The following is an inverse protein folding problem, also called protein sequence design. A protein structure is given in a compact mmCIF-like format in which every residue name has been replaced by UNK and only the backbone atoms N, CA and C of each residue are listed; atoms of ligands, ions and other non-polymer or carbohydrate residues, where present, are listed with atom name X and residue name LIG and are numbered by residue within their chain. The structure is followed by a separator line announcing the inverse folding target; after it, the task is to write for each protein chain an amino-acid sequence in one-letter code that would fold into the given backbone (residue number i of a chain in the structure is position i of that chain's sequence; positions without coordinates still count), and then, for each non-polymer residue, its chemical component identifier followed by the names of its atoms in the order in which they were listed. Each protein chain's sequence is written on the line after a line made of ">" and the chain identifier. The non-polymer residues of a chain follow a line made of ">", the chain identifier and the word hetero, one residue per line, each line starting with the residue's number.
data_IF_195539441452
#
_entry.id   IF_195539441452
#
_cell.length_a   1.000
_cell.length_b   1.000
_cell.length_c   1.000
_cell.angle_alpha   90.00
_cell.angle_beta   90.00
_cell.angle_gamma   90.00
#
_symmetry.space_group_name_H-M   'P 1'
#
loop_
_entity.id
_entity.type
_entity.pdbx_description
1 polymer ?
#
# COMPACT_ATOMS: atom_id res chain seq x y z
N UNK A 1 -4.61 -24.02 -103.60
CA UNK A 1 -4.86 -24.64 -102.23
C UNK A 1 -4.17 -24.81 -101.10
N UNK A 2 -2.69 -24.63 -100.97
CA UNK A 2 -1.92 -24.88 -100.03
C UNK A 2 -2.06 -24.31 -98.90
N UNK A 3 -2.27 -22.73 -98.30
CA UNK A 3 -2.66 -22.23 -97.77
C UNK A 3 -3.23 -22.15 -96.85
N UNK A 4 -4.77 -22.85 -96.74
CA UNK A 4 -5.39 -23.10 -96.27
C UNK A 4 -5.88 -24.27 -94.84
N UNK A 5 -4.93 -25.59 -96.04
CA UNK A 5 -4.71 -26.72 -94.91
C UNK A 5 -3.72 -25.83 -94.46
N UNK A 6 -2.35 -25.40 -94.13
CA UNK A 6 -1.45 -25.48 -93.36
C UNK A 6 -2.43 -24.21 -91.92
N UNK A 7 -2.88 -23.61 -92.34
CA UNK A 7 -3.87 -22.75 -91.52
C UNK A 7 -5.00 -23.39 -90.46
N UNK A 8 -5.13 -24.68 -91.33
CA UNK A 8 -6.33 -25.18 -90.38
C UNK A 8 -5.91 -26.29 -89.54
N UNK A 9 -4.23 -26.88 -89.32
CA UNK A 9 -3.15 -27.47 -88.76
C UNK A 9 -2.85 -26.58 -87.78
N UNK A 10 -2.19 -25.26 -87.89
CA UNK A 10 -1.54 -24.96 -87.30
C UNK A 10 -2.58 -24.13 -86.36
N UNK A 11 -3.64 -23.44 -86.12
CA UNK A 11 -4.82 -23.01 -85.53
C UNK A 11 -5.25 -24.11 -84.31
N UNK A 12 -5.43 -25.05 -84.31
CA UNK A 12 -5.52 -25.94 -83.30
C UNK A 12 -4.10 -26.28 -82.49
N UNK A 13 -3.08 -26.18 -82.89
CA UNK A 13 -1.75 -26.75 -82.08
C UNK A 13 -1.22 -24.96 -81.45
N UNK A 14 -1.18 -24.24 -82.07
CA UNK A 14 -1.74 -23.03 -81.48
C UNK A 14 -2.59 -22.55 -80.35
N UNK A 15 -3.30 -22.77 -79.90
CA UNK A 15 -4.50 -22.75 -79.43
C UNK A 15 -4.29 -23.78 -77.88
N UNK A 16 -4.22 -25.30 -78.14
CA UNK A 16 -3.35 -25.91 -77.48
C UNK A 16 -2.36 -25.80 -76.37
N UNK A 17 -1.66 -25.23 -77.17
CA UNK A 17 -0.17 -24.44 -76.94
C UNK A 17 -0.14 -23.47 -75.70
N UNK A 18 -0.95 -22.41 -76.29
CA UNK A 18 -1.22 -20.96 -75.28
C UNK A 18 -1.84 -21.75 -73.99
N UNK A 19 -2.95 -22.70 -74.25
CA UNK A 19 -3.97 -22.89 -72.78
C UNK A 19 -2.90 -23.92 -72.48
N UNK A 20 -1.86 -24.15 -72.67
CA UNK A 20 -1.16 -25.39 -71.59
C UNK A 20 -0.11 -24.35 -71.00
N UNK A 21 0.56 -23.65 -71.77
CA UNK A 21 1.25 -22.36 -71.30
C UNK A 21 0.48 -21.65 -70.27
N UNK A 22 -0.55 -21.28 -70.38
CA UNK A 22 -1.86 -20.81 -69.47
C UNK A 22 -1.47 -21.36 -68.23
N UNK A 23 -2.20 -22.76 -67.95
CA UNK A 23 -1.91 -23.73 -66.82
C UNK A 23 -1.07 -23.83 -66.09
N UNK A 24 0.23 -23.72 -66.99
CA UNK A 24 1.68 -23.96 -66.40
C UNK A 24 1.97 -22.81 -65.61
N UNK A 25 1.73 -21.35 -66.19
CA UNK A 25 1.78 -20.29 -65.53
C UNK A 25 1.21 -20.91 -64.01
N UNK A 26 -0.25 -20.56 -64.43
CA UNK A 26 -0.89 -20.71 -63.19
C UNK A 26 -0.75 -21.12 -62.16
N UNK A 27 -0.31 -22.69 -62.55
CA UNK A 27 0.25 -23.83 -61.47
C UNK A 27 1.45 -22.98 -61.05
N UNK A 28 2.45 -22.60 -61.33
CA UNK A 28 3.68 -22.34 -60.44
C UNK A 28 3.56 -20.86 -60.41
N UNK A 29 2.48 -20.08 -60.70
CA UNK A 29 2.17 -18.47 -60.05
C UNK A 29 1.57 -19.13 -58.32
N UNK A 30 0.75 -20.61 -58.48
CA UNK A 30 0.15 -20.93 -57.70
C UNK A 30 1.25 -21.61 -56.43
N UNK A 31 2.16 -21.88 -56.80
CA UNK A 31 3.36 -22.59 -56.15
C UNK A 31 4.08 -21.37 -55.38
N UNK A 32 4.29 -20.14 -55.97
CA UNK A 32 5.09 -18.99 -55.24
C UNK A 32 4.15 -18.15 -54.54
N UNK A 33 3.16 -18.16 -54.86
CA UNK A 33 1.78 -17.48 -53.96
C UNK A 33 2.10 -18.56 -52.41
N UNK A 34 1.49 -19.91 -52.75
CA UNK A 34 2.06 -20.55 -51.54
C UNK A 34 2.93 -20.41 -50.47
N UNK A 35 3.86 -20.48 -51.53
CA UNK A 35 5.62 -20.30 -50.62
C UNK A 35 5.41 -19.09 -49.78
N UNK A 36 5.44 -18.01 -50.69
CA UNK A 36 5.70 -17.14 -50.13
C UNK A 36 4.56 -16.50 -49.06
N UNK A 37 3.34 -16.95 -48.86
CA UNK A 37 2.59 -16.71 -47.91
C UNK A 37 2.67 -17.75 -46.83
N UNK A 38 3.46 -19.03 -47.12
CA UNK A 38 3.75 -20.01 -46.22
C UNK A 38 4.57 -19.28 -45.23
N UNK A 39 5.53 -18.91 -45.83
CA UNK A 39 6.50 -17.80 -45.24
C UNK A 39 6.51 -16.88 -44.22
N UNK A 40 5.68 -15.43 -44.80
CA UNK A 40 5.03 -14.97 -43.79
C UNK A 40 4.36 -15.14 -42.88
N UNK A 41 3.50 -16.33 -43.20
CA UNK A 41 2.89 -16.99 -41.77
C UNK A 41 3.50 -17.42 -40.90
N UNK A 42 4.54 -18.05 -41.26
CA UNK A 42 6.05 -18.79 -40.39
C UNK A 42 6.14 -17.25 -39.29
N UNK A 43 6.62 -16.26 -40.10
CA UNK A 43 7.52 -15.50 -39.55
C UNK A 43 6.11 -14.49 -39.02
N UNK A 44 5.11 -14.21 -39.11
CA UNK A 44 3.77 -13.58 -37.71
C UNK A 44 3.76 -14.79 -36.66
N UNK A 45 4.04 -16.12 -37.02
CA UNK A 45 3.94 -17.09 -35.84
C UNK A 45 4.80 -17.08 -34.68
N UNK A 46 6.29 -16.81 -35.46
CA UNK A 46 7.24 -16.13 -34.81
C UNK A 46 7.21 -15.05 -33.68
N UNK A 47 6.98 -13.67 -34.54
CA UNK A 47 6.97 -12.79 -33.90
C UNK A 47 5.23 -12.80 -32.19
N UNK A 48 4.38 -13.73 -32.99
CA UNK A 48 3.39 -13.72 -32.24
C UNK A 48 3.69 -14.37 -30.88
N UNK A 49 4.58 -15.59 -31.00
CA UNK A 49 5.36 -15.87 -30.25
C UNK A 49 5.94 -15.26 -28.92
N UNK A 50 7.16 -14.61 -29.86
CA UNK A 50 8.19 -13.85 -28.72
C UNK A 50 7.46 -12.84 -28.39
N UNK A 51 5.92 -12.04 -29.10
CA UNK A 51 5.04 -11.00 -28.26
C UNK A 51 4.29 -11.66 -27.21
N UNK A 52 4.24 -12.75 -27.15
CA UNK A 52 3.59 -13.71 -25.90
C UNK A 52 4.30 -13.59 -24.83
N UNK A 53 5.30 -14.26 -25.14
CA UNK A 53 6.25 -14.65 -24.10
C UNK A 53 6.57 -13.20 -23.44
N UNK A 54 6.88 -12.36 -23.93
CA UNK A 54 7.50 -10.82 -23.04
C UNK A 54 6.38 -10.40 -22.59
N UNK A 55 5.06 -10.48 -22.98
CA UNK A 55 3.79 -10.03 -22.58
C UNK A 55 4.10 -10.87 -21.06
N UNK A 56 4.25 -12.19 -21.65
CA UNK A 56 4.11 -13.17 -19.68
C UNK A 56 5.21 -12.99 -19.16
N UNK A 57 6.12 -12.44 -19.49
CA UNK A 57 7.17 -12.06 -18.78
C UNK A 57 6.95 -10.75 -18.37
N UNK A 58 6.75 -9.87 -18.63
CA UNK A 58 5.69 -8.62 -18.07
C UNK A 58 4.78 -8.25 -16.99
N UNK A 59 3.83 -9.16 -17.43
CA UNK A 59 3.25 -9.78 -16.94
C UNK A 59 3.19 -10.70 -15.00
N UNK A 60 4.54 -11.23 -15.43
CA UNK A 60 4.91 -11.83 -14.00
C UNK A 60 6.16 -11.20 -13.49
N UNK A 61 6.23 -10.01 -14.08
CA UNK A 61 7.48 -9.49 -13.45
C UNK A 61 6.54 -8.40 -12.53
N UNK A 62 5.55 -7.56 -13.28
CA UNK A 62 4.45 -6.73 -12.34
C UNK A 62 3.92 -7.22 -11.50
N UNK A 63 3.70 -8.49 -11.46
CA UNK A 63 2.51 -9.62 -10.43
C UNK A 63 3.03 -9.62 -9.11
N UNK A 64 4.61 -10.05 -9.68
CA UNK A 64 5.63 -10.19 -8.14
C UNK A 64 6.02 -8.71 -7.69
N UNK A 65 6.67 -7.89 -8.15
CA UNK A 65 6.54 -6.08 -7.96
C UNK A 65 5.33 -6.05 -7.08
N UNK A 66 3.84 -6.09 -7.78
CA UNK A 66 2.56 -6.17 -6.60
C UNK A 66 2.80 -6.78 -4.96
N UNK A 67 3.01 -8.02 -5.38
CA UNK A 67 2.68 -9.05 -4.55
C UNK A 67 3.88 -8.65 -3.16
N UNK A 68 5.21 -7.97 -3.53
CA UNK A 68 6.21 -7.81 -3.10
C UNK A 68 5.58 -6.40 -1.60
N UNK A 69 5.38 -5.62 -2.69
CA UNK A 69 4.46 -4.11 -2.32
C UNK A 69 3.48 -4.22 -1.22
N UNK A 70 2.90 -5.23 -1.81
CA UNK A 70 1.63 -5.70 -0.37
C UNK A 70 2.71 -6.43 0.43
N UNK A 71 2.92 -7.29 0.91
CA UNK A 71 3.81 -7.81 1.70
C UNK A 71 4.66 -6.54 2.60
N UNK A 72 5.42 -5.65 2.10
CA UNK A 72 6.40 -4.43 2.16
C UNK A 72 5.17 -3.82 3.08
N UNK A 73 3.69 -3.43 2.45
CA UNK A 73 2.79 -2.43 3.23
C UNK A 73 2.35 -3.44 4.41
N UNK A 74 1.84 -4.62 3.97
CA UNK A 74 1.83 -5.37 5.73
C UNK A 74 2.01 -5.64 6.71
N UNK A 75 3.52 -5.86 6.61
CA UNK A 75 5.01 -5.54 7.53
C UNK A 75 5.05 -4.28 8.25
N UNK A 76 5.07 -3.19 7.22
CA UNK A 76 4.82 -1.91 7.65
C UNK A 76 3.51 -1.32 8.67
N UNK A 77 2.75 -1.81 8.40
CA UNK A 77 1.32 -1.55 9.03
C UNK A 77 1.42 -2.57 10.81
N UNK A 78 1.89 -3.31 10.82
CA UNK A 78 2.21 -3.98 12.08
C UNK A 78 3.39 -3.63 12.32
N UNK A 79 4.26 -3.12 12.22
CA UNK A 79 5.18 -2.29 13.03
C UNK A 79 4.48 -1.03 13.40
N UNK A 80 3.79 -0.41 12.48
CA UNK A 80 3.29 0.92 13.38
C UNK A 80 2.06 0.80 14.48
N UNK A 81 1.46 -0.43 13.89
CA UNK A 81 0.72 -1.05 15.02
C UNK A 81 1.42 -1.43 16.36
N UNK A 82 1.90 -1.95 16.22
CA UNK A 82 2.89 -2.51 17.75
C UNK A 82 3.18 -0.59 18.76
N UNK A 83 4.15 -0.11 17.23
CA UNK A 83 3.85 1.48 18.32
C UNK A 83 2.71 2.13 19.25
N UNK A 84 1.89 1.86 18.29
CA UNK A 84 0.40 2.37 18.88
C UNK A 84 0.17 1.78 20.17
N UNK A 85 0.27 0.64 20.05
CA UNK A 85 -0.54 -0.42 21.04
C UNK A 85 0.59 0.14 22.28
N UNK A 86 1.99 -0.13 22.38
CA UNK A 86 2.81 0.68 23.02
C UNK A 86 2.51 1.73 23.83
N UNK A 87 2.40 2.63 22.70
CA UNK A 87 1.48 4.12 23.16
C UNK A 87 0.50 4.10 24.02
N UNK A 88 -0.44 3.13 23.83
CA UNK A 88 -1.45 3.64 24.14
C UNK A 88 -2.13 2.90 25.83
N UNK A 89 -1.01 1.73 25.84
CA UNK A 89 -0.63 1.09 27.02
C UNK A 89 -0.22 1.89 28.27
N UNK A 90 0.51 2.90 27.72
CA UNK A 90 1.47 3.71 28.78
C UNK A 90 0.45 5.01 28.54
N UNK A 91 -0.47 5.72 27.87
CA UNK A 91 -1.58 6.34 27.92
C UNK A 91 -2.35 5.72 28.48
N UNK A 92 -2.84 4.59 28.70
CA UNK A 92 -4.02 4.55 29.51
C UNK A 92 -3.28 4.27 31.17
N UNK A 93 -2.36 4.09 31.08
CA UNK A 93 -1.55 4.00 33.11
C UNK A 93 -1.73 5.28 33.23
N UNK A 94 -0.99 6.51 32.63
CA UNK A 94 -1.31 7.38 33.13
C UNK A 94 -2.56 7.93 33.15
N UNK A 95 -3.57 7.89 32.48
CA UNK A 95 -4.76 8.26 32.46
C UNK A 95 -5.54 7.89 33.13
N UNK A 96 -5.35 6.88 34.05
CA UNK A 96 -6.44 5.81 34.77
C UNK A 96 -6.77 7.15 36.22
N UNK A 97 -8.28 6.55 36.60
CA UNK A 97 -8.42 8.07 37.25
C UNK A 97 -7.93 7.74 38.93
N UNK A 98 -7.84 6.43 38.97
CA UNK A 98 -7.45 6.13 40.79
C UNK A 98 -5.99 5.21 40.69
N UNK A 99 -4.96 6.47 40.46
CA UNK A 99 -3.14 6.06 40.05
C UNK A 99 -3.51 5.42 42.02
N UNK A 100 -3.32 4.23 42.39
CA UNK A 100 -2.94 4.18 43.62
C UNK A 100 -1.86 4.88 44.39
N UNK A 101 -1.95 5.45 45.26
CA UNK A 101 -1.45 6.41 45.91
C UNK A 101 -0.11 5.66 46.75
N UNK A 102 1.00 5.28 46.32
CA UNK A 102 1.77 4.39 46.97
C UNK A 102 2.82 5.44 47.20
N UNK A 103 3.34 5.79 48.55
CA UNK A 103 4.28 6.72 48.66
C UNK A 103 3.61 8.37 49.11
N UNK A 104 5.24 9.30 49.31
CA UNK A 104 4.77 10.20 49.20
C UNK A 104 4.38 11.22 47.66
N UNK A 105 3.23 12.20 47.76
CA UNK A 105 3.17 12.70 46.71
C UNK A 105 4.15 13.44 45.52
N UNK A 106 4.95 13.57 46.00
CA UNK A 106 6.34 13.93 45.29
C UNK A 106 7.50 12.75 44.56
N UNK A 107 7.04 11.42 45.17
CA UNK A 107 7.34 10.48 44.55
C UNK A 107 6.06 9.96 43.42
N UNK A 108 5.01 10.35 43.65
CA UNK A 108 4.07 9.97 42.90
C UNK A 108 4.35 10.34 41.35
N UNK A 109 4.70 11.83 41.53
CA UNK A 109 4.47 12.99 40.91
C UNK A 109 5.89 12.57 39.96
N UNK A 110 6.52 12.32 40.38
CA UNK A 110 7.80 11.64 39.80
C UNK A 110 7.98 10.32 38.78
N UNK A 111 6.52 9.55 38.95
CA UNK A 111 6.84 8.77 38.59
C UNK A 111 6.17 8.78 37.24
N UNK A 112 4.57 9.82 37.57
CA UNK A 112 4.12 10.98 36.38
C UNK A 112 4.71 11.31 35.17
N UNK A 113 6.22 12.09 35.69
CA UNK A 113 6.87 12.59 35.01
C UNK A 113 7.89 11.47 33.88
N UNK A 114 8.28 10.56 34.98
CA UNK A 114 9.09 9.33 33.85
C UNK A 114 8.16 8.67 33.05
N UNK A 115 6.64 7.95 33.61
CA UNK A 115 5.80 7.98 32.78
C UNK A 115 5.71 9.13 31.47
N UNK A 116 5.58 9.93 31.44
CA UNK A 116 4.96 10.81 30.55
C UNK A 116 6.25 11.05 29.58
N UNK A 117 7.64 11.14 30.24
CA UNK A 117 8.75 11.16 29.20
C UNK A 117 8.79 10.07 28.19
N UNK A 118 8.50 8.93 29.02
CA UNK A 118 8.29 7.32 28.31
C UNK A 118 7.25 7.22 26.78
N UNK A 119 6.07 8.37 27.46
CA UNK A 119 5.04 8.44 26.43
C UNK A 119 5.56 9.37 25.72
N UNK A 120 6.29 10.26 25.62
CA UNK A 120 7.01 11.48 24.57
C UNK A 120 7.90 10.61 23.69
N UNK A 121 8.49 9.92 24.27
CA UNK A 121 9.53 8.93 23.41
C UNK A 121 8.85 7.75 22.56
N UNK A 122 7.85 6.96 22.68
CA UNK A 122 6.89 5.72 22.07
C UNK A 122 6.29 6.87 21.12
N UNK A 123 5.88 7.95 21.28
CA UNK A 123 5.13 8.92 20.43
C UNK A 123 6.46 9.53 19.08
N UNK A 124 7.35 9.74 19.68
CA UNK A 124 8.83 10.05 19.11
C UNK A 124 9.01 9.01 17.94
N UNK A 125 9.28 7.94 18.41
CA UNK A 125 9.63 6.05 17.39
C UNK A 125 7.88 6.36 16.38
N UNK A 126 7.18 6.02 16.89
CA UNK A 126 5.79 6.31 16.06
C UNK A 126 6.01 7.06 14.88
N UNK A 127 6.28 8.27 15.11
CA UNK A 127 6.73 9.85 14.50
C UNK A 127 8.16 9.25 13.35
N UNK A 128 9.02 8.50 13.70
CA UNK A 128 9.76 8.15 13.06
C UNK A 128 9.55 7.06 11.97
N UNK A 129 8.69 5.80 12.80
CA UNK A 129 8.97 4.76 11.66
C UNK A 129 7.35 4.99 11.21
N UNK A 130 6.75 6.14 10.92
CA UNK A 130 5.10 6.37 10.09
C UNK A 130 6.09 7.27 8.69
N UNK A 131 7.26 7.76 8.81
CA UNK A 131 7.72 8.92 8.00
C UNK A 131 8.62 7.88 7.51
N UNK A 132 9.48 6.73 7.95
CA UNK A 132 10.47 5.98 7.66
C UNK A 132 9.43 4.67 6.38
N UNK A 133 8.08 4.84 6.62
CA UNK A 133 7.56 3.90 6.10
C UNK A 133 6.20 4.28 4.95
N UNK A 134 6.90 5.77 4.79
CA UNK A 134 5.86 6.88 3.70
C UNK A 134 5.70 5.87 3.00
N UNK A 135 6.77 5.54 1.52
CA UNK A 135 6.63 5.36 0.12
C UNK A 135 5.62 4.01 -0.25
N UNK A 136 5.36 3.18 1.23
CA UNK A 136 4.32 2.01 1.23
C UNK A 136 2.62 2.57 0.91
N UNK A 137 2.85 3.73 1.26
CA UNK A 137 1.70 4.03 1.73
C UNK A 137 0.59 5.33 0.65
N UNK A 138 -0.43 5.30 -0.10
CA UNK A 138 -0.95 5.77 -0.82
C UNK A 138 -0.98 7.57 0.26
N UNK A 139 -1.63 8.39 -0.80
CA UNK A 139 -1.21 10.40 -0.06
C UNK A 139 -2.29 10.10 1.24
N UNK A 140 -3.43 9.58 0.80
CA UNK A 140 -4.70 9.89 1.77
C UNK A 140 -4.15 9.17 2.75
N UNK A 141 -3.81 7.35 2.74
CA UNK A 141 -3.65 6.53 3.92
C UNK A 141 -2.65 7.21 4.64
N UNK A 142 -1.13 7.54 4.16
CA UNK A 142 -0.20 8.48 4.93
C UNK A 142 -0.88 9.21 5.72
N UNK A 143 -1.53 9.91 4.95
CA UNK A 143 -2.08 11.48 6.26
C UNK A 143 -2.90 11.05 7.15
N UNK A 144 -4.10 9.99 7.12
CA UNK A 144 -4.65 9.44 8.21
C UNK A 144 -3.95 9.48 9.38
N UNK A 145 -2.23 7.82 9.01
CA UNK A 145 -2.01 7.85 9.96
C UNK A 145 -0.26 8.95 10.79
N UNK A 146 -0.59 9.59 9.94
CA UNK A 146 1.06 11.06 10.20
C UNK A 146 -0.42 11.83 10.92
N UNK A 147 -1.18 12.25 10.95
CA UNK A 147 -2.17 13.06 11.48
C UNK A 147 -2.65 11.90 12.76
N UNK A 148 -2.73 10.87 12.52
CA UNK A 148 -2.49 10.13 14.28
C UNK A 148 -1.08 9.79 15.14
N UNK A 149 -0.53 10.37 13.97
CA UNK A 149 1.15 10.36 15.10
C UNK A 149 1.34 11.68 15.48
N UNK A 150 0.56 12.62 14.55
CA UNK A 150 0.60 14.00 14.94
C UNK A 150 -0.11 13.97 16.51
N UNK A 151 -1.49 13.79 16.51
CA UNK A 151 -1.86 13.47 17.78
C UNK A 151 -1.39 12.47 19.06
N UNK A 152 -0.97 11.51 18.79
CA UNK A 152 -0.15 10.98 20.00
C UNK A 152 0.95 12.04 20.36
N UNK A 153 1.91 12.52 19.69
CA UNK A 153 2.64 13.32 19.92
C UNK A 153 2.17 14.80 20.67
N UNK A 154 1.16 15.35 20.09
CA UNK A 154 0.37 16.48 21.12
C UNK A 154 -0.18 15.93 22.45
N UNK A 155 -0.90 15.13 22.41
CA UNK A 155 -1.41 14.47 23.24
C UNK A 155 0.10 14.40 25.13
N UNK A 156 1.12 13.45 23.96
CA UNK A 156 2.05 13.32 25.39
C UNK A 156 3.00 14.21 25.61
N UNK A 157 2.89 15.38 24.67
CA UNK A 157 3.70 16.82 24.76
C UNK A 157 2.84 17.09 26.04
N UNK A 158 1.42 17.34 25.86
CA UNK A 158 0.67 18.54 26.79
C UNK A 158 0.83 17.32 28.31
N UNK A 159 0.54 16.00 28.16
CA UNK A 159 0.76 15.33 29.35
C UNK A 159 2.20 15.41 29.98
N UNK A 160 3.44 15.73 29.18
CA UNK A 160 4.39 16.31 29.77
C UNK A 160 4.66 17.22 30.25
N UNK A 161 4.35 18.30 29.58
CA UNK A 161 4.40 19.70 30.69
C UNK A 161 3.57 19.86 31.18
N UNK A 162 2.73 19.26 31.81
CA UNK A 162 1.36 19.11 32.78
C UNK A 162 2.29 18.52 34.02
N UNK A 163 2.80 17.44 33.96
CA UNK A 163 3.57 16.92 34.89
C UNK A 163 4.45 17.19 35.39
N UNK A 164 5.63 17.68 34.32
CA UNK A 164 6.78 18.88 34.81
C UNK A 164 6.65 19.83 35.62
N UNK A 165 5.50 20.53 34.76
CA UNK A 165 5.48 21.90 35.57
C UNK A 165 5.07 21.66 36.96
N UNK A 166 4.28 21.03 37.43
CA UNK A 166 3.62 20.27 38.43
C UNK A 166 4.75 19.94 39.73
N UNK A 167 5.57 19.01 39.00
CA UNK A 167 6.87 18.22 39.85
C UNK A 167 7.98 19.91 39.95
N UNK A 168 8.01 20.61 39.05
CA UNK A 168 8.94 21.85 39.18
C UNK A 168 8.71 22.35 40.27
N UNK A 169 7.71 22.76 40.76
CA UNK A 169 7.01 23.49 41.54
C UNK A 169 6.61 22.56 43.07
N UNK A 170 7.19 21.32 43.18
CA UNK A 170 7.22 20.51 44.63
C UNK A 170 8.03 21.45 45.52
N UNK A 171 9.02 22.13 45.30
CA UNK A 171 9.97 22.63 46.14
C UNK A 171 9.28 24.14 46.99
N UNK A 172 7.58 24.19 46.43
CA UNK A 172 7.04 25.39 47.25
C UNK A 172 5.88 24.90 48.03
N UNK A 173 6.24 26.25 49.59
CA UNK A 173 5.50 25.42 50.42
C UNK A 173 3.88 25.11 50.28
N UNK A 174 3.28 25.79 49.58
CA UNK A 174 1.93 25.20 48.92
C UNK A 174 1.21 24.14 48.02
N UNK A 175 2.52 23.58 47.87
CA UNK A 175 2.83 22.07 47.02
C UNK A 175 1.30 21.37 47.39
N UNK A 176 0.59 21.13 48.60
CA UNK A 176 -0.62 20.29 48.43
C UNK A 176 -2.33 20.66 47.60
N UNK A 177 -1.61 21.94 47.38
CA UNK A 177 -2.66 22.79 46.52
C UNK A 177 -2.48 22.64 45.19
N UNK A 178 -1.48 22.71 44.80
CA UNK A 178 -0.55 22.49 43.40
C UNK A 178 -1.03 20.87 42.91
N UNK A 179 -1.10 20.20 43.57
CA UNK A 179 -0.50 18.63 43.33
C UNK A 179 -2.79 18.51 43.15
N UNK A 180 -3.38 19.25 43.96
CA UNK A 180 -5.11 18.92 43.70
C UNK A 180 -5.34 19.85 42.09
N UNK A 181 -4.77 20.80 42.23
CA UNK A 181 -4.89 21.64 40.64
C UNK A 181 -4.35 21.02 39.64
N UNK A 182 -2.90 19.96 39.91
CA UNK A 182 -2.79 19.13 39.10
C UNK A 182 -3.43 17.95 38.59
N UNK A 183 -4.64 17.10 39.44
CA UNK A 183 -5.28 16.28 39.11
C UNK A 183 -6.10 17.07 38.35
N UNK A 184 -6.75 18.18 38.72
CA UNK A 184 -8.05 18.45 38.12
C UNK A 184 -7.76 18.82 36.57
N UNK A 185 -6.43 19.34 36.21
CA UNK A 185 -5.60 19.29 35.04
C UNK A 185 -5.96 18.12 34.28
N UNK A 186 -5.12 17.11 35.01
CA UNK A 186 -4.76 15.52 34.18
C UNK A 186 -6.15 14.79 33.92
N UNK A 187 -7.18 15.15 34.78
CA UNK A 187 -8.66 15.38 34.21
C UNK A 187 -9.28 15.56 32.97
N UNK A 188 -8.61 16.75 33.02
CA UNK A 188 -9.57 17.56 31.59
C UNK A 188 -8.93 16.93 30.48
N UNK A 189 -7.12 17.31 30.83
CA UNK A 189 -6.58 16.16 29.50
C UNK A 189 -6.79 14.59 29.63
N UNK A 190 -7.26 14.23 30.53
CA UNK A 190 -8.08 12.99 29.69
C UNK A 190 -8.85 12.49 29.49
N UNK A 191 -10.23 13.73 29.43
CA UNK A 191 -11.48 13.28 29.16
C UNK A 191 -11.23 14.15 27.92
N UNK A 192 -10.50 15.52 27.11
CA UNK A 192 -10.42 15.67 26.12
C UNK A 192 -9.64 14.87 25.17
N UNK A 193 -8.08 13.76 25.94
CA UNK A 193 -7.70 12.72 24.56
C UNK A 193 -8.54 11.93 24.16
N UNK A 194 -9.47 11.56 25.20
CA UNK A 194 -10.54 10.19 25.30
C UNK A 194 -10.70 10.47 23.96
N UNK A 195 -12.10 11.36 23.96
CA UNK A 195 -12.97 11.99 22.42
C UNK A 195 -11.91 12.32 21.21
N UNK A 196 -11.15 12.82 21.65
CA UNK A 196 -9.67 13.45 19.79
C UNK A 196 -9.23 11.85 19.87
N UNK A 197 -8.85 11.14 20.57
CA UNK A 197 -8.14 9.96 20.05
C UNK A 197 -9.17 8.51 20.04
N UNK A 198 -10.57 8.38 20.40
CA UNK A 198 -11.01 7.09 20.15
C UNK A 198 -11.91 7.74 18.41
N UNK A 199 -11.59 8.77 18.61
CA UNK A 199 -12.10 9.55 16.93
C UNK A 199 -11.26 9.05 16.06
N UNK A 200 -9.68 9.56 16.48
CA UNK A 200 -8.24 9.03 15.47
C UNK A 200 -8.08 7.46 15.38
N UNK A 201 -8.31 6.93 16.05
CA UNK A 201 -8.31 5.63 16.37
C UNK A 201 -8.90 4.93 15.77
N UNK A 202 -10.23 5.36 15.71
CA UNK A 202 -11.46 4.59 14.73
C UNK A 202 -11.15 4.69 13.36
N UNK A 203 -10.99 6.05 12.90
CA UNK A 203 -10.45 6.55 11.50
C UNK A 203 -8.97 5.37 10.92
N UNK A 204 -7.72 5.19 11.46
CA UNK A 204 -7.14 4.78 11.74
C UNK A 204 -7.20 3.02 11.59
N UNK A 205 -7.87 2.45 12.14
CA UNK A 205 -8.32 1.18 11.74
C UNK A 205 -9.51 0.79 10.92
N UNK A 206 -10.33 1.87 10.32
CA UNK A 206 -10.71 1.68 9.26
C UNK A 206 -9.86 1.59 8.18
N UNK A 207 -8.45 2.72 8.19
CA UNK A 207 -7.91 2.47 6.95
C UNK A 207 -6.66 1.40 6.50
N UNK A 208 -6.30 1.16 7.92
CA UNK A 208 -5.74 -0.29 7.93
C UNK A 208 -6.35 -1.77 7.47
N UNK A 209 -7.35 -1.71 7.70
CA UNK A 209 -8.78 -2.27 6.88
C UNK A 209 -8.70 -2.34 5.98
N UNK A 210 -8.88 -1.03 5.06
CA UNK A 210 -8.93 -1.00 3.59
C UNK A 210 -7.54 -1.35 3.30
N UNK A 211 -6.20 -1.05 3.94
CA UNK A 211 -5.31 -0.94 3.17
C UNK A 211 -4.91 -3.35 3.15
N UNK A 212 -5.57 -3.06 4.03
CA UNK A 212 -5.27 -4.90 4.19
C UNK A 212 -6.07 -5.54 3.07
N UNK A 213 -6.67 -4.98 2.61
CA UNK A 213 -8.27 -5.84 1.49
C UNK A 213 -8.94 -6.75 2.64
N UNK A 214 -9.35 -6.25 4.03
CA UNK A 214 -9.61 -7.04 4.63
C UNK A 214 -11.35 -7.13 5.30
N UNK A 215 -11.49 -5.59 4.25
CA UNK A 215 -13.40 -5.64 3.75
C UNK A 215 -13.54 -6.48 2.93
N UNK A 216 -12.84 -7.50 2.27
CA UNK A 216 -13.99 -8.13 1.05
C UNK A 216 -13.98 -9.31 1.22
N UNK A 217 -13.77 -9.77 3.22
CA UNK A 217 -14.77 -11.06 3.45
C UNK A 217 -16.18 -10.93 4.03
N UNK A 218 -16.77 -10.66 3.20
CA UNK A 218 -18.38 -10.70 3.20
C UNK A 218 -18.51 -12.10 4.35
N UNK A 219 -18.48 -12.12 5.45
CA UNK A 219 -19.15 -13.06 6.23
C UNK A 219 -20.03 -14.17 5.31
N UNK A 220 -19.17 -15.47 5.32
CA UNK A 220 -20.00 -16.44 4.76
C UNK A 220 -21.48 -16.29 5.44
N UNK A 221 -22.65 -16.36 4.99
CA UNK A 221 -24.08 -16.49 5.06
C UNK A 221 -23.72 -17.96 5.48
N UNK A 222 -23.97 -18.53 6.54
CA UNK A 222 -24.56 -19.48 7.39
C UNK A 222 -25.90 -20.00 6.83
#
# INVERSE_FOLDING_TARGET
>A
MEYAEILSIAAPTGILSAGAAGLLFRYFMDIQVKKVVGKYEAELRDKTEVLKTNLSIHAHETTIGLTRLEELRATSIQEIYVLIIAWQELFLEITQPNIPARGSDQFMLQQLVNWSQNLVRESEKLSIKVRDKALFFDEQSYQVIATFGKLTMELSTDFYDATFGAWDKTKDPDYPELFKSFDAERAKLRDKAKGEYDKAQRTLVIEFRKLMKAERVKPLKG
#
